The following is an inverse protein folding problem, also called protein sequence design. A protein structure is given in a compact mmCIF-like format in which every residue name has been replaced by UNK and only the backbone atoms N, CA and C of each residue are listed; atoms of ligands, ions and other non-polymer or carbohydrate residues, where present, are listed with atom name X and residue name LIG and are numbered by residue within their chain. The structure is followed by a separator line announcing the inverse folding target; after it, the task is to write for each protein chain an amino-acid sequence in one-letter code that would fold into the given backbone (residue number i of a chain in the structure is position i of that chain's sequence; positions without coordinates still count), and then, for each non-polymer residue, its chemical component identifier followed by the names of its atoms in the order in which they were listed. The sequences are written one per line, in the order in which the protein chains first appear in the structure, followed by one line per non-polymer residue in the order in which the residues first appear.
data_IF_889928110927
#
_entry.id   IF_889928110927
#
_cell.length_a   1.000
_cell.length_b   1.000
_cell.length_c   1.000
_cell.angle_alpha   90.00
_cell.angle_beta   90.00
_cell.angle_gamma   90.00
#
_symmetry.space_group_name_H-M   'P 1'
#
loop_
_entity.id
_entity.type
_entity.pdbx_description
1 polymer ?
#
# COMPACT_ATOMS: atom_id res chain seq x y z
N UNK A 1 -39.81 5.02 9.62
CA UNK A 1 -38.41 5.80 8.89
C UNK A 1 -38.30 5.43 7.68
N UNK A 2 -38.64 6.61 7.00
CA UNK A 2 -38.68 6.88 5.46
C UNK A 2 -37.22 7.06 4.85
N UNK A 3 -36.27 6.66 4.14
CA UNK A 3 -35.51 7.08 3.24
C UNK A 3 -36.42 7.99 2.06
N UNK A 4 -35.47 8.81 1.39
CA UNK A 4 -35.99 9.64 0.92
C UNK A 4 -34.91 9.72 -0.21
N UNK A 5 -34.81 8.90 -1.63
CA UNK A 5 -33.79 9.31 -2.28
C UNK A 5 -34.09 9.65 -3.47
N UNK A 6 -34.22 10.84 -4.06
CA UNK A 6 -33.81 11.55 -5.39
C UNK A 6 -32.76 11.78 -6.32
N UNK A 7 -32.94 10.80 -7.30
CA UNK A 7 -32.13 10.65 -8.22
C UNK A 7 -32.66 11.59 -9.75
N UNK A 8 -31.82 12.45 -9.85
CA UNK A 8 -31.68 13.16 -11.23
C UNK A 8 -31.51 12.38 -12.76
N UNK A 9 -32.16 12.33 -13.34
CA UNK A 9 -32.20 12.05 -14.92
C UNK A 9 -31.88 12.92 -15.48
N UNK A 10 -31.06 12.02 -16.44
CA UNK A 10 -29.94 13.38 -17.69
C UNK A 10 -30.50 12.98 -18.72
N UNK A 11 -32.05 13.63 -19.10
CA UNK A 11 -32.49 14.06 -20.11
C UNK A 11 -31.13 15.13 -21.33
N UNK A 12 -30.65 14.22 -22.13
CA UNK A 12 -30.57 14.84 -23.56
C UNK A 12 -30.40 15.75 -23.95
N UNK A 13 -29.49 16.77 -24.29
CA UNK A 13 -30.15 18.21 -24.37
C UNK A 13 -30.47 19.16 -24.20
N UNK A 14 -30.61 19.84 -22.78
CA UNK A 14 -29.78 21.41 -23.15
C UNK A 14 -28.83 21.77 -21.75
N UNK A 15 -27.73 22.49 -22.39
CA UNK A 15 -26.78 22.91 -21.28
C UNK A 15 -27.23 23.89 -20.22
N UNK A 16 -28.36 23.21 -18.92
CA UNK A 16 -27.69 24.06 -17.68
C UNK A 16 -26.47 24.00 -17.02
N UNK A 17 -25.95 25.11 -17.91
CA UNK A 17 -24.82 25.58 -16.33
C UNK A 17 -25.14 25.55 -15.70
N UNK A 18 -25.13 24.16 -14.97
CA UNK A 18 -24.85 24.36 -12.99
C UNK A 18 -23.67 25.13 -12.29
N UNK A 19 -24.07 26.42 -12.24
CA UNK A 19 -23.38 27.46 -11.62
C UNK A 19 -22.14 27.17 -10.52
N UNK A 20 -21.38 26.56 -10.52
CA UNK A 20 -20.39 26.30 -9.25
C UNK A 20 -20.62 26.85 -8.19
N UNK A 21 -21.28 28.40 -8.14
CA UNK A 21 -21.25 28.93 -7.33
C UNK A 21 -22.41 28.91 -6.19
N UNK A 22 -22.68 27.48 -6.19
CA UNK A 22 -23.66 26.90 -5.43
C UNK A 22 -23.42 25.98 -4.69
N UNK A 23 -21.81 25.45 -4.51
CA UNK A 23 -21.16 24.59 -4.58
C UNK A 23 -20.41 24.85 -3.16
N UNK A 24 -19.76 26.09 -3.22
CA UNK A 24 -19.37 26.94 -2.06
C UNK A 24 -20.30 27.19 -0.61
N UNK A 25 -21.31 27.53 -0.76
CA UNK A 25 -22.19 27.57 0.26
C UNK A 25 -22.58 25.85 0.62
N UNK A 26 -22.01 24.66 -0.06
CA UNK A 26 -22.18 23.79 0.54
C UNK A 26 -21.04 23.31 1.32
N UNK A 27 -19.80 24.58 1.76
CA UNK A 27 -18.91 24.46 1.88
C UNK A 27 -17.64 22.98 1.32
N UNK A 28 -17.97 23.20 0.04
CA UNK A 28 -17.04 21.85 -1.00
C UNK A 28 -16.08 23.42 -1.75
N UNK A 29 -14.96 23.25 -1.37
CA UNK A 29 -14.13 24.18 -2.02
C UNK A 29 -13.24 22.98 -3.27
N UNK A 30 -12.86 23.43 -4.60
CA UNK A 30 -11.95 22.51 -5.33
C UNK A 30 -10.92 23.24 -5.08
N UNK A 31 -10.08 21.70 -4.61
CA UNK A 31 -8.16 21.77 -4.04
C UNK A 31 -8.00 21.67 -5.45
N UNK A 32 -7.21 22.76 -6.06
CA UNK A 32 -6.69 22.42 -6.93
C UNK A 32 -5.30 21.41 -7.20
N UNK A 33 -5.07 20.53 -7.93
CA UNK A 33 -3.86 19.09 -8.30
C UNK A 33 -2.87 19.72 -7.46
N UNK A 34 -2.36 20.91 -8.16
CA UNK A 34 -0.86 21.42 -7.63
C UNK A 34 -1.05 21.15 -5.76
N UNK A 35 -2.03 21.67 -4.75
CA UNK A 35 -1.75 21.84 -3.59
C UNK A 35 -1.93 20.22 -2.85
N UNK A 36 -2.45 19.44 -3.77
CA UNK A 36 -2.29 18.05 -3.09
C UNK A 36 -0.59 17.37 -3.03
N UNK A 37 0.76 18.58 -2.63
CA UNK A 37 1.82 18.47 -2.21
C UNK A 37 2.18 18.33 -1.04
N UNK A 38 0.85 18.31 0.27
CA UNK A 38 1.36 17.88 1.41
C UNK A 38 0.37 16.72 1.56
N UNK A 39 0.72 15.80 2.11
CA UNK A 39 0.47 14.71 2.53
C UNK A 39 -1.01 14.21 2.31
N UNK A 40 -1.20 13.50 1.78
CA UNK A 40 -2.25 12.75 1.91
C UNK A 40 -2.04 11.77 3.30
N UNK A 41 -3.59 12.12 3.70
CA UNK A 41 -3.33 11.56 5.46
C UNK A 41 -3.40 9.95 4.93
N UNK A 42 -2.09 9.79 5.57
CA UNK A 42 -1.93 8.64 5.72
C UNK A 42 -2.34 7.80 6.92
N UNK A 43 -2.73 6.53 6.56
CA UNK A 43 -3.18 5.58 7.90
C UNK A 43 -2.62 5.53 9.04
N UNK A 44 -2.12 5.78 9.80
CA UNK A 44 -1.22 5.37 10.99
C UNK A 44 -1.85 3.49 11.32
N UNK A 45 -2.86 3.42 11.32
CA UNK A 45 -3.70 2.37 11.62
C UNK A 45 -3.33 0.70 10.53
N UNK A 46 -2.81 1.37 9.62
CA UNK A 46 -2.49 -0.08 8.05
C UNK A 46 -1.31 0.82 7.79
N UNK A 47 -0.51 -0.19 7.52
CA UNK A 47 0.65 -0.10 6.35
C UNK A 47 0.40 -1.13 5.35
N UNK A 48 0.22 -0.75 3.91
CA UNK A 48 0.08 -1.34 2.71
C UNK A 48 1.03 -1.50 1.68
N UNK A 49 1.58 -2.80 1.32
CA UNK A 49 2.79 -2.77 0.51
C UNK A 49 2.38 -3.80 -0.80
N UNK A 50 3.26 -3.27 -1.55
CA UNK A 50 2.72 -4.23 -2.45
C UNK A 50 3.97 -5.02 -3.47
N UNK A 51 4.12 -6.27 -3.77
CA UNK A 51 4.84 -7.34 -4.25
C UNK A 51 4.75 -7.58 -5.96
N UNK A 52 5.97 -8.48 -6.19
CA UNK A 52 5.11 -9.29 -7.25
C UNK A 52 5.81 -10.83 -7.09
N UNK A 53 5.31 -11.73 -7.70
CA UNK A 53 6.23 -13.18 -7.91
C UNK A 53 7.10 -13.40 -8.19
N UNK A 54 7.69 -13.66 -7.77
CA UNK A 54 9.33 -13.77 -9.09
C UNK A 54 9.41 -15.07 -9.98
N UNK A 55 8.18 -15.78 -9.80
CA UNK A 55 8.03 -16.94 -10.97
C UNK A 55 7.09 -16.61 -11.62
N UNK A 56 5.78 -15.86 -11.24
CA UNK A 56 4.91 -15.43 -12.22
C UNK A 56 4.55 -14.15 -12.21
N UNK A 57 5.43 -13.15 -12.10
CA UNK A 57 5.16 -11.76 -12.30
C UNK A 57 3.91 -11.19 -11.62
N UNK A 58 3.42 -11.84 -11.19
CA UNK A 58 1.86 -11.16 -10.53
C UNK A 58 1.78 -10.82 -9.52
N UNK A 59 1.36 -9.49 -9.17
CA UNK A 59 1.73 -8.79 -8.19
C UNK A 59 0.53 -9.31 -6.90
N UNK A 60 0.91 -8.61 -5.59
CA UNK A 60 -0.05 -9.12 -4.41
C UNK A 60 0.34 -7.95 -3.80
N UNK A 61 -0.58 -7.88 -2.65
CA UNK A 61 -0.61 -6.93 -1.17
C UNK A 61 -0.15 -7.45 -0.13
N UNK A 62 0.39 -6.92 0.54
CA UNK A 62 0.88 -7.09 1.98
C UNK A 62 -0.21 -5.92 2.68
N UNK A 63 -1.01 -6.58 3.48
CA UNK A 63 -1.68 -5.61 4.76
C UNK A 63 -1.01 -5.69 6.20
N UNK A 64 -1.08 -5.01 6.73
CA UNK A 64 -0.56 -5.03 8.06
C UNK A 64 -1.37 -4.19 8.90
N UNK A 65 -1.39 -4.12 10.48
CA UNK A 65 -2.82 -3.74 10.78
C UNK A 65 -1.71 -2.64 12.26
N UNK A 66 -1.79 -1.89 12.67
CA UNK A 66 -1.18 -1.20 13.94
C UNK A 66 -1.71 -2.21 15.40
N UNK A 67 -1.25 -3.15 16.00
CA UNK A 67 -0.58 -3.49 17.12
C UNK A 67 -0.84 -2.50 18.35
N UNK A 68 -1.75 -2.50 19.19
CA UNK A 68 -1.99 -1.32 20.50
C UNK A 68 -1.11 -2.45 21.35
N UNK A 69 0.25 -2.31 21.82
CA UNK A 69 0.83 -2.64 22.76
C UNK A 69 0.31 -2.36 23.98
N UNK A 70 -0.45 -3.15 24.76
CA UNK A 70 -1.07 -2.35 25.97
C UNK A 70 -0.23 -2.97 27.16
N UNK A 71 -0.08 -1.28 27.92
CA UNK A 71 0.51 -1.10 29.36
C UNK A 71 2.18 -1.46 29.72
N UNK A 72 2.87 -0.33 30.69
CA UNK A 72 3.36 -0.22 31.65
C UNK A 72 4.92 0.32 30.80
N UNK A 73 5.41 -0.43 30.05
CA UNK A 73 6.37 0.58 28.91
C UNK A 73 6.33 1.35 28.30
N UNK A 74 4.91 2.26 27.66
CA UNK A 74 4.62 3.53 27.36
C UNK A 74 5.32 4.81 28.17
N UNK A 75 6.39 5.07 28.06
CA UNK A 75 6.77 6.19 28.60
C UNK A 75 7.67 6.70 27.40
N UNK A 76 7.76 6.68 26.14
CA UNK A 76 8.49 6.68 25.24
C UNK A 76 7.87 6.88 24.00
N UNK A 77 8.52 7.26 22.96
CA UNK A 77 8.17 7.67 21.27
C UNK A 77 8.38 6.12 20.42
N UNK A 78 7.35 5.06 21.11
CA UNK A 78 7.75 3.51 20.24
C UNK A 78 6.88 3.72 18.87
N UNK A 79 7.38 4.18 18.20
CA UNK A 79 7.18 3.83 16.81
C UNK A 79 6.11 2.69 16.74
N UNK A 80 5.31 2.82 15.98
CA UNK A 80 3.99 2.02 15.59
C UNK A 80 4.33 0.00 15.11
N UNK A 81 4.27 -0.27 16.01
CA UNK A 81 4.60 -1.81 15.52
C UNK A 81 3.21 -2.47 14.70
N UNK A 82 3.66 -3.38 13.78
CA UNK A 82 2.02 -3.48 12.76
C UNK A 82 2.03 -5.37 12.55
N UNK A 83 0.90 -5.89 13.02
CA UNK A 83 0.64 -7.08 12.45
C UNK A 83 0.43 -7.46 11.34
N UNK A 84 0.93 -8.70 10.76
CA UNK A 84 0.39 -9.04 9.53
C UNK A 84 -1.24 -9.34 9.30
N UNK A 85 -2.04 -8.81 8.75
CA UNK A 85 -3.54 -9.01 8.73
C UNK A 85 -3.68 -9.81 7.68
N UNK A 86 -2.75 -10.00 5.90
CA UNK A 86 -3.44 -10.95 5.53
C UNK A 86 -2.54 -10.31 3.98
N UNK A 87 -2.05 -11.76 3.18
CA UNK A 87 -1.39 -11.13 1.63
C UNK A 87 -2.71 -11.82 1.08
N UNK A 88 -2.73 -10.75 0.01
CA UNK A 88 -3.85 -10.91 -1.16
C UNK A 88 -3.46 -10.84 -2.50
N UNK A 89 -3.72 -11.77 -3.55
CA UNK A 89 -2.99 -12.08 -4.93
C UNK A 89 -3.96 -10.75 -5.53
N UNK A 90 -3.13 -9.85 -6.17
CA UNK A 90 -3.62 -8.94 -7.03
C UNK A 90 -3.54 -9.61 -8.58
N UNK A 91 -4.37 -8.80 -9.36
CA UNK A 91 -4.21 -8.11 -10.83
C UNK A 91 -3.69 -7.14 -11.29
N UNK A 92 -2.65 -7.12 -12.64
CA UNK A 92 -2.05 -5.59 -13.40
C UNK A 92 -3.26 -4.81 -12.91
N UNK A 93 -4.25 -4.70 -13.09
CA UNK A 93 -5.72 -3.59 -12.80
C UNK A 93 -5.54 -3.17 -11.77
N UNK A 94 -4.97 -3.47 -10.83
CA UNK A 94 -4.57 -2.57 -9.61
C UNK A 94 -3.40 -1.43 -9.59
N UNK A 95 -2.84 -1.18 -10.31
CA UNK A 95 -2.04 -0.38 -10.94
C UNK A 95 -2.52 0.77 -11.48
N UNK A 96 -3.40 0.16 -12.54
CA UNK A 96 -4.28 1.76 -13.19
C UNK A 96 -5.42 2.04 -12.24
N UNK A 97 -6.05 1.66 -11.05
CA UNK A 97 -6.77 2.12 -10.02
C UNK A 97 -5.84 2.49 -8.77
N UNK A 98 -4.85 2.57 -8.65
CA UNK A 98 -3.87 2.68 -7.73
C UNK A 98 -3.39 4.36 -8.22
N UNK A 99 -3.17 5.12 -6.89
CA UNK A 99 -2.12 6.57 -7.30
C UNK A 99 -0.33 5.68 -7.58
N UNK A 100 -0.12 6.56 -8.58
CA UNK A 100 1.08 6.20 -8.76
C UNK A 100 2.41 6.95 -7.96
N UNK A 101 1.66 8.10 -6.91
CA UNK A 101 2.14 8.88 -5.85
C UNK A 101 3.28 7.94 -4.91
N UNK A 102 4.38 8.10 -5.24
CA UNK A 102 5.06 7.20 -4.01
C UNK A 102 4.79 8.06 -2.88
N UNK A 103 4.46 7.43 -1.81
CA UNK A 103 4.62 7.87 -0.62
C UNK A 103 6.10 8.08 0.09
N UNK A 104 6.58 8.97 0.20
CA UNK A 104 8.35 8.90 0.96
C UNK A 104 7.55 8.68 2.93
N UNK A 105 6.97 7.78 2.91
CA UNK A 105 6.64 7.19 4.32
C UNK A 105 7.41 5.36 4.26
N UNK A 106 8.59 5.80 4.48
CA UNK A 106 9.45 4.32 4.57
C UNK A 106 8.53 3.61 6.04
N UNK A 107 8.65 1.99 5.84
CA UNK A 107 8.64 1.57 7.49
C UNK A 107 9.29 0.38 7.26
N UNK A 108 10.31 0.28 8.52
CA UNK A 108 11.19 -0.44 8.88
C UNK A 108 10.37 -2.03 8.69
N UNK A 109 11.55 -3.00 8.54
CA UNK A 109 10.77 -4.49 8.25
C UNK A 109 11.19 -4.83 10.02
N UNK A 110 11.75 -4.19 10.88
CA UNK A 110 11.92 -4.43 12.24
C UNK A 110 10.59 -3.88 13.28
N UNK A 111 9.54 -3.34 12.42
CA UNK A 111 8.36 -3.02 12.86
C UNK A 111 7.24 -3.56 12.46
N UNK A 112 7.54 -4.93 12.10
CA UNK A 112 6.02 -5.28 11.22
C UNK A 112 6.28 -6.72 11.95
N UNK A 113 5.43 -7.37 12.28
CA UNK A 113 5.15 -8.81 12.87
C UNK A 113 4.49 -9.93 11.63
N UNK A 114 5.33 -11.33 11.45
CA UNK A 114 4.31 -11.84 10.32
C UNK A 114 4.49 -11.62 9.03
N UNK A 115 4.97 -12.59 8.34
CA UNK A 115 5.34 -12.40 6.56
C UNK A 115 4.96 -13.80 6.01
N UNK A 116 4.02 -13.53 5.29
CA UNK A 116 3.10 -14.74 4.67
C UNK A 116 3.99 -15.42 3.57
N UNK A 117 3.53 -16.51 3.35
CA UNK A 117 3.96 -17.32 2.19
C UNK A 117 3.50 -16.41 0.98
N UNK A 118 3.83 -16.69 -0.49
CA UNK A 118 3.62 -16.15 -1.44
C UNK A 118 2.21 -16.31 -2.13
N UNK A 119 1.09 -15.72 -2.75
CA UNK A 119 -0.49 -16.13 -2.87
C UNK A 119 -0.43 -17.19 -4.27
N UNK A 120 0.55 -16.76 -4.73
CA UNK A 120 0.97 -17.43 -6.59
C UNK A 120 1.41 -18.58 -7.07
N UNK A 121 2.63 -18.46 -5.66
CA UNK A 121 3.78 -19.79 -6.04
C UNK A 121 4.15 -20.62 -4.62
N UNK A 122 3.76 -20.03 -3.74
CA UNK A 122 3.75 -20.90 -2.20
C UNK A 122 5.98 -20.70 -1.67
N UNK A 123 6.07 -19.88 -2.61
CA UNK A 123 7.20 -19.15 -1.75
C UNK A 123 7.47 -18.97 -0.15
N UNK A 124 8.30 -18.80 0.58
CA UNK A 124 8.37 -19.10 1.98
C UNK A 124 8.22 -17.63 2.66
N UNK A 125 8.72 -16.61 1.60
CA UNK A 125 8.70 -14.99 1.92
C UNK A 125 8.39 -14.41 0.98
N UNK A 126 7.38 -13.01 1.24
CA UNK A 126 6.55 -12.37 0.17
C UNK A 126 7.42 -11.09 0.37
N UNK A 127 8.17 -11.23 1.47
CA UNK A 127 9.37 -9.72 1.95
C UNK A 127 10.83 -9.97 1.30
N UNK A 128 10.96 -10.32 0.17
CA UNK A 128 12.55 -10.17 0.20
C UNK A 128 12.55 -8.75 -1.08
N UNK A 129 13.82 -7.88 -0.88
CA UNK A 129 13.76 -6.91 -1.77
C UNK A 129 14.99 -6.20 -2.41
N UNK A 130 14.67 -6.31 -3.87
CA UNK A 130 15.55 -6.00 -5.11
C UNK A 130 16.32 -4.09 -4.79
N UNK A 131 17.10 -4.43 -5.05
CA UNK A 131 18.46 -3.39 -5.14
C UNK A 131 17.24 -1.74 -6.25
N UNK A 132 16.10 -2.33 -7.23
CA UNK A 132 15.31 -1.27 -7.55
C UNK A 132 14.75 -0.46 -6.51
N UNK A 133 14.71 -1.39 -5.09
CA UNK A 133 13.44 -0.68 -4.18
C UNK A 133 12.52 -1.46 -3.69
N UNK A 134 11.99 -2.46 -5.05
CA UNK A 134 10.14 -2.76 -4.43
C UNK A 134 10.66 -4.18 -4.31
N UNK A 135 9.64 -5.00 -3.42
CA UNK A 135 9.50 -6.35 -2.83
C UNK A 135 8.85 -7.27 -3.77
N UNK A 136 9.64 -8.53 -3.61
CA UNK A 136 9.41 -9.98 -4.72
C UNK A 136 9.65 -10.65 -3.52
N UNK A 137 8.59 -11.97 -3.83
CA UNK A 137 8.58 -13.12 -3.05
C UNK A 137 10.25 -13.64 -3.03
N UNK A 138 10.30 -14.56 -2.48
CA UNK A 138 11.87 -15.64 -2.17
C UNK A 138 11.25 -16.72 -1.87
N UNK A 139 11.98 -17.58 -2.28
CA UNK A 139 12.27 -18.89 -1.79
C UNK A 139 13.56 -19.48 -1.35
N UNK A 140 13.90 -18.81 -0.35
CA UNK A 140 15.42 -19.17 0.53
C UNK A 140 16.71 -18.49 -0.69
N UNK A 141 17.68 -19.18 0.16
CA UNK A 141 19.06 -18.62 -0.76
C UNK A 141 18.97 -18.88 -2.43
N UNK A 142 20.23 -17.85 -2.35
CA UNK A 142 20.10 -18.30 -4.05
C UNK A 142 19.74 -17.01 -4.83
N UNK A 143 20.11 -17.56 -6.30
CA UNK A 143 19.55 -16.06 -7.05
C UNK A 143 18.67 -15.67 -7.73
N UNK A 144 17.62 -14.87 -8.11
CA UNK A 144 16.25 -14.85 -8.02
C UNK A 144 16.48 -13.55 -9.31
N UNK A 145 15.10 -13.89 -10.13
CA UNK A 145 15.10 -12.89 -10.96
C UNK A 145 14.48 -11.61 -10.26
N UNK A 146 14.28 -10.80 -10.47
CA UNK A 146 13.70 -9.42 -9.77
C UNK A 146 12.56 -9.67 -10.92
N UNK A 147 11.39 -9.84 -11.11
CA UNK A 147 10.03 -10.06 -11.91
C UNK A 147 9.83 -7.91 -11.82
N UNK A 148 10.24 -7.13 -11.64
CA UNK A 148 10.32 -5.49 -11.57
C UNK A 148 11.20 -4.85 -12.60
N UNK A 149 12.36 -5.30 -12.19
CA UNK A 149 13.87 -4.63 -13.47
C UNK A 149 14.14 -5.41 -14.11
N UNK A 150 13.76 -6.84 -13.96
CA UNK A 150 14.69 -8.11 -14.65
C UNK A 150 16.00 -8.31 -14.18
N UNK A 151 16.62 -8.04 -13.18
CA UNK A 151 18.27 -7.92 -12.50
C UNK A 151 17.57 -8.86 -11.96
N UNK A 152 19.16 -9.96 -12.20
CA UNK A 152 19.33 -11.22 -10.95
C UNK A 152 19.65 -10.13 -9.79
N UNK A 153 19.11 -10.99 -8.42
CA UNK A 153 19.40 -10.74 -7.12
C UNK A 153 19.84 -12.14 -6.56
N UNK A 154 21.12 -11.88 -5.60
CA UNK A 154 21.55 -12.95 -4.99
C UNK A 154 20.92 -12.50 -3.35
N UNK A 155 20.02 -13.71 -3.30
CA UNK A 155 19.37 -13.76 -1.71
C UNK A 155 20.75 -14.53 -0.93
N UNK A 156 21.32 -14.34 0.22
CA UNK A 156 21.83 -15.16 1.16
C UNK A 156 21.40 -15.00 2.34
N UNK A 157 21.25 -16.65 3.19
CA UNK A 157 20.46 -17.06 4.12
C UNK A 157 21.43 -16.32 5.42
N UNK A 158 21.00 -14.81 5.92
CA UNK A 158 21.51 -13.98 6.99
C UNK A 158 21.25 -14.73 8.05
N UNK A 159 22.04 -14.96 9.27
CA UNK A 159 21.67 -15.31 10.27
C UNK A 159 21.29 -14.11 11.26
N UNK A 160 21.31 -12.82 10.90
CA UNK A 160 20.62 -11.81 11.72
C UNK A 160 20.94 -10.76 10.83
N UNK A 161 19.05 -10.86 10.53
CA UNK A 161 18.71 -10.23 9.25
C UNK A 161 18.87 -8.24 9.80
N UNK A 162 19.64 -7.54 9.23
CA UNK A 162 19.13 -6.08 9.11
C UNK A 162 17.82 -5.73 8.46
N UNK A 163 17.10 -5.10 9.06
CA UNK A 163 15.86 -4.55 8.53
C UNK A 163 15.86 -3.69 7.33
N UNK A 164 15.14 -3.69 6.60
CA UNK A 164 15.19 -2.53 5.57
C UNK A 164 14.13 -2.22 5.39
N UNK A 165 14.04 -0.84 4.74
CA UNK A 165 12.88 0.14 5.00
C UNK A 165 11.72 -0.30 3.96
N UNK A 166 10.67 -0.01 3.75
CA UNK A 166 9.67 -0.52 2.67
C UNK A 166 8.63 0.51 2.20
N UNK A 167 8.76 1.11 1.10
CA UNK A 167 7.62 2.09 0.79
C UNK A 167 6.71 1.54 0.64
N UNK A 168 5.63 2.45 1.81
CA UNK A 168 4.68 1.97 1.65
C UNK A 168 3.43 2.62 0.50
N UNK A 169 2.09 1.93 0.39
CA UNK A 169 0.83 2.45 -0.75
C UNK A 169 0.16 3.33 0.00
N UNK A 170 -0.74 4.41 -0.64
CA UNK A 170 -1.41 5.12 0.05
C UNK A 170 -2.63 4.60 0.89
N UNK A 171 -2.73 2.87 0.92
CA UNK A 171 -4.45 2.29 1.27
C UNK A 171 -5.49 2.14 0.39
#
# INVERSE_FOLDING_TARGET
MAAQSQAIDIAEGTSSRLSIAKAEEAGINLIKQSDVSSWAPMDERVAVFTGRCHRTSRPYLLKYASVAVPGTFSTGDWDHFYGLEGCYPLEESYFEWSSIVPLHAALSTSQIEGVPPCPHCGARTTLAKCSCGKLMCCNGPGVQQCPWCDQSVEFVAESHGAGFDMTRGLG
#
